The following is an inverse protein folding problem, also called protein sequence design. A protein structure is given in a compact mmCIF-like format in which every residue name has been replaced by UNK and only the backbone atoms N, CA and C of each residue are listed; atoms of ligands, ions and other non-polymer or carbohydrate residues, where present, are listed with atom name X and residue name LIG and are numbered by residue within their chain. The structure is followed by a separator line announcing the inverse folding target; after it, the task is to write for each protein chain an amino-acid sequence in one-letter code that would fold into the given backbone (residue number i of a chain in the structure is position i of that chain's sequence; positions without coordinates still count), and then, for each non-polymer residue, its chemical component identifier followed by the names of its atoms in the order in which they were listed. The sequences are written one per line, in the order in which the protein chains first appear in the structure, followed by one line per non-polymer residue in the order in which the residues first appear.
data_IF_194770803008
#
_entry.id   IF_194770803008
#
_cell.length_a   1.000
_cell.length_b   1.000
_cell.length_c   1.000
_cell.angle_alpha   90.00
_cell.angle_beta   90.00
_cell.angle_gamma   90.00
#
_symmetry.space_group_name_H-M   'P 1'
#
loop_
_entity.id
_entity.type
_entity.pdbx_description
1 polymer ?
#
# COMPACT_ATOMS: atom_id res chain seq x y z
N UNK A 1 -17.98 -6.66 -12.82
CA UNK A 1 -16.28 -6.33 -12.23
C UNK A 1 -16.48 -5.70 -11.11
N UNK A 2 -15.19 -5.53 -10.07
CA UNK A 2 -15.52 -4.82 -9.12
C UNK A 2 -15.51 -3.25 -9.28
N UNK A 3 -16.31 -2.36 -8.72
CA UNK A 3 -16.33 -0.90 -8.89
C UNK A 3 -15.18 -0.61 -7.82
N UNK A 4 -14.33 0.42 -8.53
CA UNK A 4 -13.08 0.80 -7.72
C UNK A 4 -13.13 2.35 -7.71
N UNK A 5 -12.93 3.23 -6.94
CA UNK A 5 -12.40 4.33 -6.60
C UNK A 5 -11.14 4.96 -6.87
N UNK A 6 -10.99 5.48 -7.56
CA UNK A 6 -9.85 6.09 -7.81
C UNK A 6 -9.57 7.54 -7.10
N UNK A 7 -8.78 7.78 -5.97
CA UNK A 7 -8.69 9.05 -5.80
C UNK A 7 -7.28 9.26 -6.33
N UNK A 8 -7.36 10.76 -6.97
CA UNK A 8 -6.48 11.28 -8.33
C UNK A 8 -5.14 11.52 -7.46
N UNK A 9 -4.93 11.70 -6.40
CA UNK A 9 -3.70 12.29 -5.61
C UNK A 9 -3.50 13.28 -5.85
N UNK A 10 -1.75 14.13 -5.71
CA UNK A 10 -1.57 15.34 -6.26
C UNK A 10 -1.55 15.64 -7.57
N UNK A 11 -2.66 16.96 -8.26
CA UNK A 11 -2.47 17.32 -9.08
C UNK A 11 -1.17 17.98 -9.92
N UNK A 12 -0.87 18.21 -9.31
CA UNK A 12 0.86 18.95 -9.33
C UNK A 12 1.91 17.60 -9.45
N UNK A 13 1.69 16.51 -10.04
CA UNK A 13 1.98 15.18 -10.08
C UNK A 13 1.50 14.05 -11.21
N UNK A 14 2.23 12.97 -10.95
CA UNK A 14 2.37 12.43 -12.37
C UNK A 14 0.43 11.44 -12.07
N UNK A 15 0.05 11.64 -11.12
CA UNK A 15 -1.29 10.47 -11.07
C UNK A 15 -2.68 10.59 -12.07
N UNK A 16 -2.75 11.75 -12.43
CA UNK A 16 -4.32 11.94 -13.41
C UNK A 16 -3.37 12.01 -14.51
N UNK A 17 -2.22 11.58 -15.03
CA UNK A 17 -1.63 11.19 -16.54
C UNK A 17 -1.87 9.92 -16.59
N UNK A 18 -1.34 8.93 -15.04
CA UNK A 18 -1.30 7.68 -15.17
C UNK A 18 -2.88 7.55 -15.47
N UNK A 19 -3.83 7.87 -15.30
CA UNK A 19 -5.10 7.67 -14.88
C UNK A 19 -5.90 7.85 -16.63
N UNK A 20 -5.38 8.82 -16.90
CA UNK A 20 -5.87 9.48 -18.25
C UNK A 20 -5.43 8.27 -19.63
N UNK A 21 -3.54 8.57 -19.38
CA UNK A 21 -3.29 7.06 -20.29
C UNK A 21 -3.59 5.81 -20.25
N UNK A 22 -3.46 5.22 -18.82
CA UNK A 22 -4.02 3.84 -18.66
C UNK A 22 -5.44 3.31 -18.93
N UNK A 23 -6.34 4.22 -18.34
CA UNK A 23 -7.81 3.88 -18.89
C UNK A 23 -8.34 2.69 -19.63
N UNK A 24 -7.92 3.03 -20.63
CA UNK A 24 -7.95 1.49 -21.56
C UNK A 24 -7.53 0.08 -20.97
N UNK A 25 -6.59 0.35 -19.98
CA UNK A 25 -5.89 -1.00 -19.65
C UNK A 25 -7.07 -1.19 -18.02
N UNK A 26 -7.09 0.08 -17.21
CA UNK A 26 -7.80 -0.03 -16.13
C UNK A 26 -8.93 -0.63 -16.26
N UNK A 27 -10.07 -0.75 -17.36
CA UNK A 27 -11.48 -0.82 -17.46
C UNK A 27 -11.34 -2.29 -17.82
N UNK A 28 -10.33 -2.62 -18.22
CA UNK A 28 -9.92 -4.33 -18.91
C UNK A 28 -10.18 -4.97 -17.11
N UNK A 29 -9.39 -4.47 -15.81
CA UNK A 29 -9.49 -5.08 -14.73
C UNK A 29 -10.76 -5.09 -13.82
N UNK A 30 -11.16 -3.08 -13.51
CA UNK A 30 -12.22 -3.02 -13.00
C UNK A 30 -13.14 -1.92 -13.48
N UNK A 31 -13.94 -1.73 -12.76
CA UNK A 31 -14.98 -0.51 -13.27
C UNK A 31 -14.71 0.85 -12.23
N UNK A 32 -13.70 1.83 -13.46
CA UNK A 32 -12.82 2.68 -12.42
C UNK A 32 -14.03 3.64 -12.47
N UNK A 33 -14.08 4.45 -10.87
CA UNK A 33 -14.57 5.76 -10.71
C UNK A 33 -13.75 6.57 -10.12
N UNK A 34 -13.39 7.99 -10.74
CA UNK A 34 -11.90 8.73 -10.72
C UNK A 34 -12.56 9.61 -9.72
N UNK A 35 -11.76 9.92 -8.63
CA UNK A 35 -12.57 10.95 -7.45
C UNK A 35 -11.65 12.77 -8.11
N UNK A 36 -12.23 13.09 -9.25
CA UNK A 36 -11.25 13.88 -9.88
C UNK A 36 -13.40 15.15 -10.50
N UNK A 37 -13.20 16.12 -10.29
CA UNK A 37 -14.22 17.23 -10.99
C UNK A 37 -14.01 17.39 -12.20
N UNK A 38 -14.92 17.67 -13.19
CA UNK A 38 -14.56 18.23 -14.73
C UNK A 38 -13.79 19.17 -14.90
N UNK A 39 -14.24 19.99 -14.15
CA UNK A 39 -12.97 21.20 -14.33
C UNK A 39 -11.76 21.09 -14.29
N UNK A 40 -11.30 20.47 -13.01
CA UNK A 40 -9.83 20.08 -12.94
C UNK A 40 -9.78 19.23 -13.60
N UNK A 41 -10.59 18.10 -14.21
CA UNK A 41 -9.89 16.98 -15.30
C UNK A 41 -9.68 17.77 -16.68
N UNK A 42 -10.35 18.99 -17.03
CA UNK A 42 -10.10 19.78 -18.48
C UNK A 42 -9.03 20.18 -17.99
N UNK A 43 -8.87 20.98 -17.16
CA UNK A 43 -7.77 21.44 -16.80
C UNK A 43 -6.21 20.57 -17.00
N UNK A 44 -6.50 19.55 -16.13
CA UNK A 44 -5.01 18.56 -16.18
C UNK A 44 -5.06 18.22 -17.66
N UNK A 45 -6.24 17.54 -18.87
CA UNK A 45 -5.67 17.02 -19.63
C UNK A 45 -5.24 18.17 -20.77
N UNK A 46 -5.69 18.98 -20.64
CA UNK A 46 -5.21 20.66 -21.69
C UNK A 46 -3.74 20.49 -21.09
N UNK A 47 -3.42 20.91 -20.16
CA UNK A 47 -1.75 20.55 -19.81
C UNK A 47 -0.91 19.22 -20.21
N UNK A 48 -1.94 18.11 -20.07
CA UNK A 48 -1.02 16.93 -20.56
C UNK A 48 -1.06 16.78 -22.01
N UNK A 49 -2.52 17.68 -22.78
CA UNK A 49 -2.31 17.51 -23.81
C UNK A 49 -3.11 15.88 -24.55
N UNK A 50 -3.66 15.03 -23.48
CA UNK A 50 -4.48 13.99 -23.65
C UNK A 50 -5.92 14.39 -24.08
N UNK A 51 -6.58 13.50 -24.75
CA UNK A 51 -8.22 13.48 -25.08
C UNK A 51 -8.22 12.32 -23.73
N UNK A 52 -9.52 13.10 -23.12
CA UNK A 52 -10.37 12.29 -21.87
C UNK A 52 -11.12 11.74 -22.59
N UNK A 53 -11.12 10.32 -22.29
CA UNK A 53 -11.89 9.14 -22.46
C UNK A 53 -13.58 9.36 -22.62
N UNK A 54 -14.11 9.08 -23.50
CA UNK A 54 -15.53 9.14 -23.37
C UNK A 54 -16.14 8.31 -22.25
N UNK A 55 -15.75 7.36 -21.94
CA UNK A 55 -16.06 6.83 -21.09
C UNK A 55 -15.46 6.73 -19.28
N UNK A 56 -14.75 7.80 -19.49
CA UNK A 56 -14.14 8.21 -18.19
C UNK A 56 -14.90 8.63 -17.04
N UNK A 57 -15.65 8.29 -16.23
CA UNK A 57 -16.30 8.05 -15.21
C UNK A 57 -15.84 9.22 -13.98
N UNK A 58 -16.45 10.18 -13.30
CA UNK A 58 -15.55 11.45 -12.51
C UNK A 58 -17.12 11.68 -11.22
N UNK A 59 -16.60 12.39 -10.88
CA UNK A 59 -17.39 12.91 -9.81
C UNK A 59 -18.22 14.25 -9.61
N UNK A 60 -19.01 14.69 -9.49
CA UNK A 60 -19.60 15.78 -9.53
C UNK A 60 -18.75 17.27 -9.15
N UNK A 61 -18.23 16.99 -7.67
CA UNK A 61 -17.18 17.49 -6.89
C UNK A 61 -16.47 17.37 -6.09
N UNK A 62 -15.41 17.68 -5.92
CA UNK A 62 -14.04 17.11 -4.96
C UNK A 62 -14.13 18.17 -3.86
N UNK A 63 -13.98 19.84 -4.50
CA UNK A 63 -12.94 20.76 -4.00
C UNK A 63 -13.04 21.99 -4.70
N UNK A 64 -12.57 22.87 -4.01
CA UNK A 64 -12.29 24.23 -4.69
C UNK A 64 -11.27 24.07 -5.92
N UNK A 65 -11.61 24.33 -6.92
CA UNK A 65 -10.60 24.42 -8.32
C UNK A 65 -9.63 25.42 -8.29
N UNK A 66 -8.65 25.20 -8.16
CA UNK A 66 -7.29 25.91 -8.71
C UNK A 66 -6.36 25.62 -9.91
N UNK A 67 -5.49 26.06 -10.14
CA UNK A 67 -3.96 26.52 -11.05
C UNK A 67 -3.53 25.21 -10.69
N UNK A 68 -3.47 23.99 -11.78
CA UNK A 68 -2.47 23.26 -11.83
C UNK A 68 -1.22 23.72 -12.05
N UNK A 69 -0.25 23.91 -11.15
CA UNK A 69 1.29 24.60 -11.51
C UNK A 69 2.55 22.70 -11.41
N UNK A 70 2.32 22.38 -12.24
CA UNK A 70 3.16 21.06 -12.61
C UNK A 70 4.58 20.96 -11.31
N UNK A 71 4.72 19.88 -10.85
CA UNK A 71 6.35 20.00 -10.22
C UNK A 71 6.29 20.99 -9.27
N UNK A 72 4.83 21.25 -8.22
CA UNK A 72 5.27 22.33 -7.52
C UNK A 72 4.39 22.00 -6.39
N UNK A 73 4.95 21.67 -5.49
CA UNK A 73 3.85 21.36 -3.71
C UNK A 73 3.17 22.50 -3.71
N UNK A 74 1.77 22.98 -3.41
CA UNK A 74 0.96 23.46 -3.02
C UNK A 74 0.41 23.35 -2.09
N UNK A 75 -0.58 24.01 -1.38
CA UNK A 75 -1.33 23.82 -0.26
C UNK A 75 -2.61 23.46 -0.86
N UNK A 76 -3.10 23.96 -2.38
CA UNK A 76 -4.60 23.78 -2.88
C UNK A 76 -4.30 22.25 -3.66
N UNK A 77 -3.07 21.92 -3.81
CA UNK A 77 -3.23 20.43 -4.63
C UNK A 77 -3.45 19.86 -3.27
N UNK A 78 -2.65 19.50 -2.48
CA UNK A 78 -2.65 19.06 -1.05
C UNK A 78 -4.12 18.72 -0.52
N UNK A 79 -4.71 19.91 -0.60
CA UNK A 79 -6.25 20.14 -0.20
C UNK A 79 -7.01 19.20 -1.00
N UNK A 80 -6.99 19.56 -2.50
CA UNK A 80 -7.74 18.86 -3.64
C UNK A 80 -7.68 16.72 -2.77
N UNK A 81 -6.34 16.82 -2.91
CA UNK A 81 -5.86 14.97 -3.27
C UNK A 81 -6.18 15.01 -1.58
N UNK A 82 -6.54 15.50 -0.81
CA UNK A 82 -6.74 15.13 0.39
C UNK A 82 -8.75 14.52 -0.18
N UNK A 83 -9.17 15.59 -0.10
CA UNK A 83 -10.79 15.69 -0.42
C UNK A 83 -10.82 14.86 -1.43
N UNK A 84 -10.32 13.91 -2.45
CA UNK A 84 -10.32 13.29 -3.66
C UNK A 84 -10.42 11.65 -2.74
N UNK A 85 -9.24 11.28 -1.79
CA UNK A 85 -8.99 10.61 -1.14
C UNK A 85 -10.24 10.43 -0.08
N UNK A 86 -10.78 11.25 0.71
CA UNK A 86 -11.56 11.10 1.78
C UNK A 86 -13.11 10.91 1.03
N UNK A 87 -13.75 11.06 0.18
CA UNK A 87 -14.70 11.14 -0.69
C UNK A 87 -14.46 9.66 -1.31
N UNK A 88 -13.38 8.93 -1.86
CA UNK A 88 -13.38 7.50 -1.93
C UNK A 88 -13.69 6.57 -0.90
N UNK A 89 -13.09 7.02 0.23
CA UNK A 89 -12.94 6.18 1.53
C UNK A 89 -14.44 6.45 2.12
N UNK A 90 -15.06 7.91 1.87
CA UNK A 90 -16.61 7.72 1.85
C UNK A 90 -17.27 6.74 1.10
N UNK A 91 -17.40 6.66 -0.05
CA UNK A 91 -18.06 5.40 -1.07
C UNK A 91 -17.85 4.34 -0.90
N UNK A 92 -16.74 3.84 -0.50
CA UNK A 92 -16.07 2.60 0.68
C UNK A 92 -17.34 2.21 1.50
N UNK A 93 -17.01 3.10 2.53
CA UNK A 93 -17.36 3.44 3.67
C UNK A 93 -19.15 2.85 3.52
N UNK A 94 -19.57 4.02 2.63
CA UNK A 94 -21.44 3.23 2.22
C UNK A 94 -21.63 2.10 0.91
N UNK A 95 -20.54 1.33 0.59
CA UNK A 95 -20.61 0.42 0.24
C UNK A 95 -21.13 0.54 -1.44
N UNK A 96 -20.54 2.14 -2.25
CA UNK A 96 -21.08 2.11 -3.75
C UNK A 96 -19.77 1.65 -4.16
N UNK A 97 -18.52 1.52 -3.93
CA UNK A 97 -17.42 0.99 -4.31
C UNK A 97 -17.18 -0.02 -3.29
N UNK A 98 -16.58 -1.46 -4.24
CA UNK A 98 -16.28 -2.35 -3.68
C UNK A 98 -14.75 -2.33 -3.16
N UNK A 99 -13.95 -1.34 -2.94
CA UNK A 99 -12.72 -0.94 -2.68
C UNK A 99 -12.38 0.83 -3.35
N UNK A 100 -11.20 0.88 -3.04
CA UNK A 100 -10.08 2.38 -3.23
C UNK A 100 -8.87 2.00 -4.11
N UNK A 101 -8.37 2.55 -4.83
CA UNK A 101 -7.25 3.15 -5.24
C UNK A 101 -6.89 3.80 -4.69
N UNK A 102 -5.42 4.37 -4.15
CA UNK A 102 -4.82 5.83 -4.43
C UNK A 102 -3.68 5.94 -4.97
N UNK A 103 -3.96 6.98 -5.77
CA UNK A 103 -2.43 7.99 -6.66
C UNK A 103 -1.70 8.43 -5.53
N UNK A 104 -0.16 8.82 -5.86
CA UNK A 104 0.44 9.24 -5.47
C UNK A 104 0.32 10.43 -4.84
N UNK A 105 -0.02 10.52 -3.26
CA UNK A 105 0.37 12.07 -2.77
C UNK A 105 1.78 13.00 -2.35
N UNK A 106 1.71 14.23 -2.01
CA UNK A 106 2.78 15.07 -1.86
C UNK A 106 2.30 15.46 -0.07
N UNK A 107 3.08 14.47 0.80
CA UNK A 107 2.82 14.73 2.43
C UNK A 107 2.77 16.14 3.03
N UNK A 108 4.17 17.13 2.32
CA UNK A 108 4.06 18.34 2.43
C UNK A 108 3.14 19.39 1.83
N UNK A 109 2.61 19.06 0.79
CA UNK A 109 1.25 19.51 0.66
C UNK A 109 0.49 19.38 1.12
N UNK A 110 0.14 18.05 1.97
CA UNK A 110 -1.10 18.23 2.81
C UNK A 110 -0.73 18.68 4.17
N UNK A 111 0.14 18.73 4.63
CA UNK A 111 0.86 19.53 5.81
C UNK A 111 0.35 21.22 5.55
N UNK A 112 0.80 21.65 4.65
CA UNK A 112 0.66 22.56 4.11
C UNK A 112 -0.57 22.87 3.93
N UNK A 113 -1.38 22.44 3.30
CA UNK A 113 -2.65 22.24 3.83
C UNK A 113 -3.73 22.30 4.79
N UNK A 114 -3.01 21.93 5.99
CA UNK A 114 -3.34 21.93 7.40
C UNK A 114 -3.91 20.68 7.86
N UNK A 115 -3.21 19.41 6.80
CA UNK A 115 -4.44 18.01 6.94
C UNK A 115 -3.08 17.08 8.10
N UNK A 116 -3.42 16.56 9.16
CA UNK A 116 -2.25 16.69 10.28
C UNK A 116 -2.20 14.57 10.13
N UNK A 117 -1.95 14.11 8.64
CA UNK A 117 -1.62 12.76 8.45
C UNK A 117 -0.51 12.92 8.19
N UNK A 118 0.40 11.66 8.33
CA UNK A 118 1.67 10.93 7.40
C UNK A 118 1.30 10.73 6.42
N UNK A 119 0.29 10.13 5.67
CA UNK A 119 -0.37 9.77 4.57
C UNK A 119 -1.50 8.84 4.98
N UNK A 120 -1.60 8.19 3.56
CA UNK A 120 -2.89 7.58 3.71
C UNK A 120 -3.23 6.40 4.27
N UNK A 121 -2.40 5.62 4.81
CA UNK A 121 -2.45 4.30 6.06
C UNK A 121 -3.09 4.97 7.14
N UNK A 122 -2.06 6.18 7.13
CA UNK A 122 -2.34 6.94 8.54
C UNK A 122 -3.87 7.69 8.74
N UNK A 123 -4.29 8.10 7.74
CA UNK A 123 -5.60 8.33 7.71
C UNK A 123 -6.92 7.30 7.55
N UNK A 124 -6.38 5.95 7.30
CA UNK A 124 -7.44 5.18 7.24
C UNK A 124 -7.29 4.69 8.65
N UNK A 125 -6.56 4.50 9.26
CA UNK A 125 -6.61 4.08 10.70
C UNK A 125 -7.22 4.88 11.46
N UNK A 126 -7.42 6.72 11.48
CA UNK A 126 -8.27 7.50 12.16
C UNK A 126 -9.83 7.31 11.46
N UNK A 127 -10.08 6.71 10.09
CA UNK A 127 -11.21 7.02 9.86
C UNK A 127 -11.86 5.82 9.81
N UNK A 128 -11.27 4.45 10.53
CA UNK A 128 -11.82 3.03 10.25
C UNK A 128 -11.46 2.96 11.95
N UNK A 129 -11.30 3.92 13.16
CA UNK A 129 -10.65 2.80 14.10
C UNK A 129 -9.80 1.91 13.92
N UNK A 130 -8.65 1.08 13.09
CA UNK A 130 -8.27 0.16 13.10
C UNK A 130 -7.13 0.26 12.79
N UNK A 131 -6.19 -0.66 13.30
CA UNK A 131 -5.11 -0.75 13.19
C UNK A 131 -4.55 -1.56 11.89
N UNK A 132 -4.39 -1.13 10.41
CA UNK A 132 -4.21 -1.58 9.23
C UNK A 132 -2.65 -1.84 9.35
N UNK A 133 -2.31 -2.32 8.82
CA UNK A 133 -1.69 -3.74 8.79
C UNK A 133 -0.80 -3.14 7.20
N UNK A 134 0.28 -2.28 6.89
CA UNK A 134 1.19 -2.49 5.67
C UNK A 134 1.81 -3.40 5.32
N UNK A 135 0.96 -3.78 3.72
CA UNK A 135 2.02 -5.17 2.71
C UNK A 135 2.21 -4.31 1.54
N UNK A 136 3.93 -4.62 1.18
CA UNK A 136 4.03 -4.19 0.11
C UNK A 136 4.41 -4.94 -0.82
N UNK A 137 4.66 -5.27 -2.15
CA UNK A 137 4.98 -5.95 -2.96
C UNK A 137 4.37 -6.12 -4.27
N UNK A 138 4.74 -7.56 -5.13
CA UNK A 138 3.80 -7.90 -6.48
C UNK A 138 3.73 -9.46 -6.27
N UNK A 139 2.96 -9.63 -7.17
CA UNK A 139 2.92 -11.29 -7.32
C UNK A 139 4.04 -12.38 -6.82
N UNK A 140 4.81 -11.81 -7.38
CA UNK A 140 6.09 -12.78 -6.79
C UNK A 140 6.39 -12.74 -5.17
N UNK A 141 6.34 -11.60 -4.76
CA UNK A 141 6.90 -11.40 -3.30
C UNK A 141 6.15 -10.15 -3.01
N UNK A 142 5.44 -10.51 -1.29
CA UNK A 142 4.61 -9.34 -0.92
C UNK A 142 5.48 -9.63 0.62
N UNK A 143 5.61 -8.32 1.38
CA UNK A 143 6.01 -8.10 2.62
C UNK A 143 5.08 -7.25 3.28
N UNK A 144 4.90 -7.73 4.25
CA UNK A 144 4.03 -7.23 5.52
C UNK A 144 5.33 -6.28 6.68
N UNK A 145 4.62 -5.41 7.05
CA UNK A 145 5.68 -4.98 8.22
C UNK A 145 5.29 -5.17 9.78
N UNK A 146 5.73 -5.97 10.65
CA UNK A 146 5.06 -5.87 12.07
C UNK A 146 5.25 -4.95 12.39
N UNK A 147 6.38 -3.89 12.69
CA UNK A 147 6.49 -2.33 12.79
C UNK A 147 6.46 -1.45 11.70
N UNK A 148 6.58 -0.21 11.10
CA UNK A 148 6.48 0.59 10.31
C UNK A 148 7.28 1.56 10.33
N UNK A 149 7.04 2.73 10.85
CA UNK A 149 7.63 3.99 10.51
C UNK A 149 7.87 4.45 12.48
N UNK A 150 8.72 3.28 13.03
CA UNK A 150 9.27 3.02 14.42
C UNK A 150 11.00 3.92 14.38
N UNK A 151 11.17 4.69 15.24
CA UNK A 151 13.01 4.24 15.38
C UNK A 151 13.15 2.88 16.13
N UNK A 152 14.28 2.84 14.88
CA UNK A 152 15.14 1.00 15.12
C UNK A 152 15.23 1.15 16.78
N UNK A 153 15.49 1.41 17.58
CA UNK A 153 15.45 1.38 19.04
C UNK A 153 14.49 0.70 19.17
N UNK A 154 12.93 0.91 19.19
CA UNK A 154 11.83 0.54 19.94
C UNK A 154 11.52 -0.85 18.97
N UNK A 155 12.22 -1.15 17.97
CA UNK A 155 11.35 -2.19 17.22
C UNK A 155 11.99 -3.60 18.40
N UNK A 156 12.63 -3.69 19.08
CA UNK A 156 13.21 -4.59 20.05
C UNK A 156 11.59 -4.63 21.31
N UNK A 157 11.83 -3.82 21.49
CA UNK A 157 10.46 -3.75 22.61
C UNK A 157 8.90 -4.26 22.04
N UNK A 158 8.84 -3.42 20.99
CA UNK A 158 7.53 -4.06 19.87
C UNK A 158 7.46 -5.32 20.00
N UNK A 159 8.94 -6.09 19.22
CA UNK A 159 8.76 -7.39 19.46
C UNK A 159 8.48 -8.42 20.68
N UNK A 160 8.80 -7.97 21.72
CA UNK A 160 8.55 -8.90 23.21
C UNK A 160 7.20 -9.02 23.51
N UNK A 161 6.38 -8.02 22.72
CA UNK A 161 5.01 -7.99 23.28
C UNK A 161 4.17 -9.10 22.65
N UNK A 162 4.32 -10.28 23.18
CA UNK A 162 3.71 -11.44 22.84
C UNK A 162 2.45 -11.58 22.17
N UNK A 163 1.06 -10.51 22.85
CA UNK A 163 0.13 -10.40 22.70
C UNK A 163 -0.69 -9.83 21.49
N UNK A 164 0.55 -8.32 20.99
CA UNK A 164 0.30 -7.64 20.04
C UNK A 164 0.71 -8.27 18.78
N UNK A 165 1.95 -9.41 19.32
CA UNK A 165 2.31 -9.99 17.53
C UNK A 165 1.32 -11.02 17.84
N UNK A 166 0.69 -11.63 18.34
CA UNK A 166 -0.54 -12.83 18.11
C UNK A 166 -2.02 -11.77 17.38
N UNK A 167 -1.78 -10.83 17.65
CA UNK A 167 -2.86 -10.04 17.15
C UNK A 167 -2.53 -9.69 15.75
N UNK A 168 -1.68 -9.00 15.34
CA UNK A 168 -0.92 -8.93 14.39
C UNK A 168 -0.76 -10.24 13.09
N UNK A 169 -0.84 -11.43 13.95
CA UNK A 169 -0.70 -12.77 12.85
C UNK A 169 -2.33 -13.21 12.58
N UNK A 170 -2.97 -13.25 13.63
CA UNK A 170 -4.63 -13.26 13.13
C UNK A 170 -5.32 -12.26 12.30
N UNK A 171 -4.38 -10.72 12.44
CA UNK A 171 -5.39 -9.95 11.86
C UNK A 171 -5.07 -9.96 10.40
N UNK A 172 -3.42 -10.56 10.25
CA UNK A 172 -2.42 -10.58 8.95
C UNK A 172 -3.48 -11.87 8.11
N UNK A 173 -3.40 -12.76 8.97
CA UNK A 173 -4.18 -14.38 8.27
C UNK A 173 -5.41 -14.08 7.89
N UNK A 174 -6.24 -13.33 8.64
CA UNK A 174 -7.34 -13.09 8.03
C UNK A 174 -7.65 -12.53 6.80
N UNK A 175 -6.93 -11.11 7.17
CA UNK A 175 -6.83 -10.27 5.53
C UNK A 175 -6.10 -11.09 4.19
N UNK A 176 -5.57 -12.54 4.23
CA UNK A 176 -4.80 -13.27 3.09
C UNK A 176 -5.33 -14.19 3.01
N UNK A 177 -5.99 -14.97 3.75
CA UNK A 177 -6.11 -16.34 4.01
C UNK A 177 -7.15 -16.89 2.47
N UNK A 178 -7.76 -15.84 2.31
CA UNK A 178 -8.45 -16.53 0.52
C UNK A 178 -7.55 -16.17 -0.35
N UNK A 179 -6.20 -15.58 0.03
CA UNK A 179 -4.95 -15.20 -1.65
C UNK A 179 -4.18 -16.92 -0.97
N UNK A 180 -3.69 -17.71 0.05
CA UNK A 180 -3.34 -18.43 -0.33
C UNK A 180 -3.46 -19.73 -0.80
N UNK A 181 -2.26 -20.09 -1.48
CA UNK A 181 -2.36 -21.69 -1.83
C UNK A 181 -2.74 -22.88 -0.79
N UNK A 182 -3.31 -23.62 -1.21
CA UNK A 182 -3.51 -24.76 -0.13
C UNK A 182 -2.30 -25.00 0.56
N UNK A 183 -1.20 -25.33 0.02
CA UNK A 183 0.01 -25.77 0.62
C UNK A 183 1.24 -24.25 1.09
N UNK A 184 0.45 -23.22 1.07
CA UNK A 184 1.41 -22.00 0.67
C UNK A 184 1.87 -21.88 2.69
N UNK A 185 2.89 -21.55 3.11
CA UNK A 185 2.98 -20.70 4.34
C UNK A 185 3.41 -19.64 4.04
N UNK A 186 3.23 -18.95 5.26
CA UNK A 186 3.89 -17.20 5.44
C UNK A 186 4.92 -17.57 5.90
N UNK A 187 6.20 -16.60 5.35
CA UNK A 187 8.09 -16.31 6.18
C UNK A 187 7.18 -15.63 6.66
N UNK A 188 8.02 -15.75 8.39
CA UNK A 188 8.45 -14.60 9.32
C UNK A 188 9.62 -14.63 9.59
N UNK A 189 10.30 -13.69 9.16
CA UNK A 189 11.62 -13.33 9.66
C UNK A 189 12.27 -13.02 11.57
N UNK A 190 13.18 -13.18 11.55
CA UNK A 190 13.56 -13.28 13.37
C UNK A 190 13.82 -11.54 12.98
N UNK A 191 13.57 -11.36 14.32
CA UNK A 191 14.15 -10.09 14.59
C UNK A 191 15.56 -9.86 14.03
N UNK A 192 16.32 -10.74 15.10
CA UNK A 192 17.64 -10.46 15.69
C UNK A 192 18.60 -11.27 14.22
N UNK A 193 19.72 -10.81 14.14
CA UNK A 193 20.61 -11.79 13.05
C UNK A 193 20.65 -13.12 13.40
N UNK A 194 21.36 -14.02 12.36
CA UNK A 194 20.86 -15.28 12.40
C UNK A 194 19.89 -16.45 13.39
N UNK A 195 18.70 -15.61 13.45
CA UNK A 195 17.72 -15.61 14.35
C UNK A 195 18.01 -15.75 15.88
N UNK A 196 18.86 -15.06 16.53
CA UNK A 196 19.63 -14.89 17.70
C UNK A 196 20.46 -16.07 18.09
N UNK A 197 20.71 -16.89 17.25
CA UNK A 197 21.78 -18.24 17.60
C UNK A 197 22.00 -18.52 18.75
N UNK A 198 20.44 -19.27 19.30
CA UNK A 198 20.11 -19.95 20.37
C UNK A 198 20.07 -18.85 21.71
N UNK A 199 19.82 -17.57 21.65
CA UNK A 199 20.39 -16.48 22.51
C UNK A 199 21.65 -15.92 22.31
N UNK A 200 22.34 -15.92 22.00
CA UNK A 200 23.89 -15.35 21.52
C UNK A 200 23.58 -14.37 21.29
N UNK A 201 22.43 -13.63 20.37
CA UNK A 201 22.16 -12.75 19.58
C UNK A 201 21.21 -11.60 20.00
N UNK A 202 20.57 -12.69 21.05
CA UNK A 202 19.48 -11.75 21.13
C UNK A 202 18.39 -12.88 21.52
N UNK A 203 17.45 -13.08 22.56
CA UNK A 203 16.06 -13.99 22.52
C UNK A 203 14.58 -13.85 22.41
N UNK A 204 14.46 -12.62 21.64
CA UNK A 204 12.85 -11.98 21.25
C UNK A 204 12.47 -13.12 20.36
N UNK A 205 13.77 -14.52 19.59
CA UNK A 205 12.86 -15.63 18.81
C UNK A 205 12.02 -16.28 19.92
N UNK A 206 12.73 -16.55 20.75
CA UNK A 206 11.53 -17.26 21.84
C UNK A 206 10.27 -17.19 21.76
N UNK A 207 10.23 -15.86 22.18
CA UNK A 207 8.72 -15.03 21.97
C UNK A 207 8.17 -15.94 20.89
N UNK A 208 8.79 -15.00 19.52
CA UNK A 208 8.21 -14.58 18.15
C UNK A 208 7.75 -16.45 17.82
N UNK A 209 8.57 -17.40 18.32
CA UNK A 209 8.57 -18.99 17.65
C UNK A 209 7.16 -19.36 19.04
N UNK A 210 7.25 -18.96 19.85
CA UNK A 210 6.24 -19.64 20.86
C UNK A 210 4.62 -19.07 20.65
N UNK A 211 5.02 -18.05 19.91
CA UNK A 211 3.62 -17.39 19.42
C UNK A 211 3.07 -17.35 18.18
N UNK A 212 3.95 -18.05 17.27
CA UNK A 212 3.86 -19.07 16.21
C UNK A 212 3.55 -20.28 15.72
N UNK A 213 3.84 -20.96 16.64
CA UNK A 213 3.87 -22.46 17.68
C UNK A 213 1.87 -22.40 18.14
N UNK A 214 1.73 -21.72 18.55
CA UNK A 214 0.58 -21.81 19.24
C UNK A 214 -0.53 -21.24 18.16
N UNK A 215 -0.22 -20.21 17.27
CA UNK A 215 -0.94 -19.70 15.99
C UNK A 215 -1.05 -21.02 15.40
N UNK A 216 -0.03 -21.73 14.73
CA UNK A 216 -0.34 -22.68 13.90
C UNK A 216 -0.68 -24.04 14.48
N UNK A 217 -0.76 -24.24 15.95
CA UNK A 217 -1.37 -25.54 16.38
C UNK A 217 -3.25 -25.06 16.19
N UNK A 218 -3.55 -23.48 16.89
CA UNK A 218 -5.10 -23.65 17.14
C UNK A 218 -5.77 -23.42 15.71
N UNK A 219 -4.97 -23.22 14.47
CA UNK A 219 -5.51 -24.06 12.87
C UNK A 219 -5.13 -25.01 12.53
N UNK A 220 -4.61 -25.95 13.02
CA UNK A 220 -3.94 -27.38 12.85
C UNK A 220 -3.51 -27.26 11.42
N UNK A 221 -2.56 -26.49 10.98
CA UNK A 221 -1.71 -26.29 9.88
C UNK A 221 -0.99 -25.30 9.82
N UNK A 222 -0.02 -25.48 9.31
CA UNK A 222 1.80 -24.70 9.10
C UNK A 222 1.01 -23.41 8.57
N UNK A 223 0.76 -22.73 8.71
CA UNK A 223 0.55 -21.00 8.00
C UNK A 223 1.57 -20.69 7.95
N UNK A 224 2.12 -20.18 9.13
CA UNK A 224 3.55 -19.39 9.37
C UNK A 224 4.53 -20.43 9.58
N UNK A 225 6.17 -20.05 9.10
CA UNK A 225 7.06 -20.57 9.68
C UNK A 225 7.70 -20.10 10.38
N UNK A 226 8.33 -20.68 11.42
CA UNK A 226 9.22 -20.38 12.64
C UNK A 226 10.06 -19.50 11.82
N UNK A 227 10.66 -18.48 12.50
CA UNK A 227 11.57 -17.18 12.41
C UNK A 227 12.86 -17.73 11.44
N UNK A 228 12.54 -17.43 10.53
CA UNK A 228 13.91 -17.05 9.03
C UNK A 228 15.09 -16.28 9.54
N UNK A 229 16.22 -16.93 9.30
CA UNK A 229 17.75 -15.87 9.09
C UNK A 229 17.29 -14.95 8.04
N UNK A 230 17.55 -13.44 8.67
CA UNK A 230 16.64 -12.19 7.84
C UNK A 230 17.83 -12.09 6.42
N UNK A 231 19.12 -12.13 6.51
CA UNK A 231 20.13 -12.24 5.48
C UNK A 231 19.88 -13.33 4.08
N UNK A 232 19.37 -14.14 4.56
CA UNK A 232 19.06 -15.45 3.75
C UNK A 232 17.72 -15.54 2.96
N UNK A 233 16.86 -14.78 3.89
CA UNK A 233 15.03 -14.76 3.91
C UNK A 233 14.54 -14.27 2.60
N UNK A 234 15.84 -13.55 1.67
CA UNK A 234 15.35 -13.03 0.21
C UNK A 234 16.08 -13.77 -0.64
N UNK A 235 16.94 -15.07 -0.42
CA UNK A 235 17.40 -15.60 -1.72
C UNK A 235 16.32 -16.06 -2.78
N UNK A 236 16.99 -16.60 -3.55
CA UNK A 236 15.88 -17.09 -4.82
C UNK A 236 14.75 -18.10 -4.33
N UNK A 237 15.97 -19.41 -3.65
CA UNK A 237 15.60 -20.72 -2.83
C UNK A 237 14.39 -20.17 -1.93
N UNK A 238 14.68 -19.21 -1.30
CA UNK A 238 13.23 -19.07 -0.27
C UNK A 238 12.29 -17.80 -1.05
N UNK A 239 12.45 -17.34 -1.62
CA UNK A 239 11.18 -16.48 -2.67
C UNK A 239 10.53 -17.80 -3.50
N UNK A 240 11.15 -18.97 -4.22
CA UNK A 240 10.32 -19.81 -4.82
C UNK A 240 9.82 -20.76 -3.81
N UNK A 241 9.64 -20.34 -2.08
CA UNK A 241 9.47 -21.09 -1.14
C UNK A 241 8.16 -20.18 -1.21
N UNK A 242 8.21 -18.57 -0.28
CA UNK A 242 7.35 -18.43 0.01
C UNK A 242 7.74 -16.99 -0.93
N UNK A 243 5.38 -16.78 -0.83
CA UNK A 243 5.14 -15.56 -1.76
C UNK A 243 4.96 -14.12 -0.27
N UNK A 244 4.78 -14.67 0.69
CA UNK A 244 3.89 -13.67 1.81
C UNK A 244 5.30 -13.70 2.68
N UNK A 245 5.82 -12.35 2.93
CA UNK A 245 6.96 -12.51 4.13
C UNK A 245 6.32 -11.43 5.24
N UNK A 246 6.58 -11.75 6.59
CA UNK A 246 6.81 -11.05 7.52
C UNK A 246 7.93 -10.45 8.13
N UNK A 247 8.19 -8.79 7.83
CA UNK A 247 9.13 -8.27 8.46
C UNK A 247 9.06 -7.92 9.77
N UNK A 248 10.23 -7.72 10.20
CA UNK A 248 10.27 -7.58 12.16
C UNK A 248 10.07 -5.81 11.69
N UNK A 249 10.73 -5.77 11.00
CA UNK A 249 10.84 -4.15 10.97
C UNK A 249 10.66 -3.58 9.52
N UNK A 250 10.38 -2.04 9.42
CA UNK A 250 10.57 -1.59 7.88
C UNK A 250 11.57 -2.02 7.02
N UNK A 251 12.90 -1.67 7.24
CA UNK A 251 13.84 -1.65 6.22
C UNK A 251 14.37 -3.36 6.21
N UNK A 252 13.96 -4.00 6.97
CA UNK A 252 14.64 -5.47 7.03
C UNK A 252 13.65 -5.99 5.77
N UNK A 253 12.25 -6.11 5.52
CA UNK A 253 11.73 -5.99 4.55
C UNK A 253 11.63 -5.50 2.73
N UNK A 254 11.90 -4.02 3.04
CA UNK A 254 11.69 -2.60 2.06
C UNK A 254 13.15 -3.14 1.15
N UNK A 255 13.84 -2.75 1.83
CA UNK A 255 15.36 -3.29 1.33
C UNK A 255 15.32 -4.71 0.19
N UNK A 256 14.83 -5.62 0.55
CA UNK A 256 15.30 -6.58 -0.92
C UNK A 256 14.15 -6.27 -1.41
N UNK A 257 13.13 -6.25 -1.03
CA UNK A 257 11.94 -6.07 -1.73
C UNK A 257 11.87 -4.74 -3.17
N UNK A 258 12.55 -3.28 -3.09
CA UNK A 258 12.64 -2.48 -3.34
C UNK A 258 13.77 -2.87 -4.26
N UNK A 259 15.07 -3.80 -3.89
CA UNK A 259 15.71 -3.75 -4.56
C UNK A 259 15.80 -4.84 -5.94
N UNK A 260 14.87 -5.82 -5.54
CA UNK A 260 14.13 -6.55 -7.00
C UNK A 260 13.02 -6.74 -7.60
N UNK A 261 12.06 -5.80 -7.06
CA UNK A 261 10.67 -5.59 -7.60
C UNK A 261 9.94 -3.74 -7.49
N UNK A 262 11.65 -2.59 -7.43
CA UNK A 262 10.76 -1.34 -7.32
C UNK A 262 9.63 -0.86 -8.28
N UNK A 263 9.47 -1.47 -9.60
CA UNK A 263 8.89 -0.51 -10.43
C UNK A 263 7.83 -1.78 -10.37
N UNK A 264 7.44 -3.23 -9.80
CA UNK A 264 6.54 -3.74 -10.04
C UNK A 264 5.55 -3.55 -8.42
N UNK A 265 6.44 -3.04 -7.56
CA UNK A 265 5.17 -2.96 -6.00
C UNK A 265 4.82 -2.15 -6.08
N UNK A 266 3.39 -2.63 -4.91
CA UNK A 266 2.37 -2.30 -4.70
C UNK A 266 2.16 -1.80 -3.12
N UNK A 267 1.59 -0.62 -2.63
CA UNK A 267 1.08 -0.87 -0.83
C UNK A 267 -0.61 -1.39 -1.38
N UNK A 268 -0.57 -2.27 -0.23
CA UNK A 268 -1.97 -2.10 0.46
C UNK A 268 -2.14 -2.52 1.83
N UNK A 269 -3.06 -1.70 2.00
CA UNK A 269 -3.59 -1.61 3.78
C UNK A 269 -4.33 -2.74 4.08
N UNK A 270 -4.10 -3.39 4.57
CA UNK A 270 -4.89 -4.89 5.38
C UNK A 270 -5.42 -4.59 6.46
N UNK A 271 -6.30 -5.20 6.98
CA UNK A 271 -6.88 -5.35 8.42
C UNK A 271 -7.88 -3.80 8.31
N UNK A 272 -8.42 -3.40 7.77
CA UNK A 272 -9.48 -2.68 7.36
C UNK A 272 -10.41 -2.87 7.04
N UNK A 273 -12.02 -2.45 6.92
CA UNK A 273 -13.63 -2.90 6.36
C UNK A 273 -13.14 -2.46 4.85
N UNK A 274 -12.14 -2.11 4.52
CA UNK A 274 -12.48 -1.51 2.85
C UNK A 274 -11.48 -2.02 2.50
N UNK A 275 -11.25 -2.56 0.79
CA UNK A 275 -10.05 -3.36 0.29
C UNK A 275 -9.37 -2.02 -0.18
N UNK A 276 -8.24 -1.77 0.18
CA UNK A 276 -7.10 -0.89 -0.11
C UNK A 276 -5.90 -0.50 -1.22
N UNK A 277 -5.70 -0.50 -2.40
CA UNK A 277 -4.26 -0.52 -3.09
C UNK A 277 -4.16 0.82 -3.18
N UNK A 278 -2.33 0.71 -3.62
CA UNK A 278 -1.90 1.80 -3.68
C UNK A 278 -0.56 1.76 -4.96
N UNK A 279 -0.30 2.49 -5.72
CA UNK A 279 1.30 2.80 -5.81
C UNK A 279 2.35 2.85 -5.07
N UNK A 280 3.35 2.28 -5.21
CA UNK A 280 4.89 1.94 -4.79
C UNK A 280 5.64 3.20 -4.88
N UNK A 281 5.35 4.02 -5.50
CA UNK A 281 6.34 5.82 -6.09
C UNK A 281 5.32 6.59 -5.49
N UNK A 282 6.67 7.98 -5.41
CA UNK A 282 5.56 9.09 -5.44
C UNK A 282 4.94 9.89 -6.76
N UNK A 283 4.70 11.11 -6.21
CA UNK A 283 4.70 11.75 -7.09
C UNK A 283 5.29 11.93 -8.36
N UNK A 284 6.36 11.93 -8.32
CA UNK A 284 7.24 12.22 -9.59
C UNK A 284 7.06 13.14 -10.09
N UNK A 285 7.40 14.63 -9.69
CA UNK A 285 7.16 15.78 -10.17
C UNK A 285 8.67 16.36 -10.79
N UNK A 286 9.65 15.60 -10.94
CA UNK A 286 10.92 15.94 -11.74
C UNK A 286 10.20 15.31 -13.39
N UNK A 287 9.16 14.65 -13.27
CA UNK A 287 8.71 13.87 -14.98
C UNK A 287 6.98 14.78 -15.00
N UNK A 288 6.18 15.24 -14.20
CA UNK A 288 4.84 15.64 -13.94
C UNK A 288 4.88 16.57 -14.99
N UNK A 289 3.78 16.45 -16.30
CA UNK A 289 3.46 17.22 -17.62
C UNK A 289 4.30 17.58 -18.15
N UNK A 290 5.29 16.81 -18.25
CA UNK A 290 6.26 16.62 -19.26
C UNK A 290 6.53 15.58 -20.34
N UNK A 291 7.11 15.76 -21.39
CA UNK A 291 7.53 14.49 -22.84
C UNK A 291 6.80 13.03 -21.87
N UNK A 292 7.67 12.87 -20.93
CA UNK A 292 8.07 11.52 -20.23
C UNK A 292 6.79 10.41 -19.61
N UNK A 293 6.91 9.44 -20.49
CA UNK A 293 6.03 9.23 -20.26
C UNK A 293 6.32 8.07 -18.47
N UNK A 294 5.28 8.23 -17.27
CA UNK A 294 5.43 7.35 -16.53
C UNK A 294 5.17 5.99 -16.44
N UNK A 295 6.27 5.08 -15.53
CA UNK A 295 5.74 3.84 -15.69
C UNK A 295 4.69 3.56 -15.10
N UNK A 296 4.35 2.56 -16.36
CA UNK A 296 2.84 2.21 -15.40
C UNK A 296 2.07 0.67 -14.64
N UNK A 297 3.83 0.38 -14.77
CA UNK A 297 3.43 -1.20 -14.21
C UNK A 297 2.87 -1.19 -12.50
N UNK A 298 3.43 -0.50 -11.73
CA UNK A 298 2.62 -0.54 -10.12
C UNK A 298 1.09 -0.03 -10.30
N UNK A 299 1.12 0.69 -11.04
CA UNK A 299 -0.36 1.52 -11.20
C UNK A 299 -1.37 0.24 -11.90
N UNK A 300 -0.74 -0.85 -12.75
CA UNK A 300 -1.71 -1.51 -13.17
C UNK A 300 -1.68 -2.94 -12.28
N UNK A 301 -0.59 -3.20 -11.50
CA UNK A 301 -0.56 -3.97 -10.89
C UNK A 301 -1.29 -4.20 -9.42
N UNK A 302 -2.07 -2.40 -8.94
CA UNK A 302 -2.22 -2.36 -7.90
C UNK A 302 -3.80 -2.46 -8.38
N UNK A 303 -4.53 -2.41 -9.74
CA UNK A 303 -5.86 -2.94 -10.30
C UNK A 303 -5.73 -4.20 -10.32
N UNK A 304 -5.01 -4.78 -10.47
CA UNK A 304 -4.91 -6.24 -11.16
C UNK A 304 -5.42 -7.12 -9.87
N UNK A 305 -4.70 -6.17 -8.66
CA UNK A 305 -5.18 -6.97 -7.19
C UNK A 305 -6.58 -7.36 -6.80
N UNK A 306 -7.41 -6.49 -7.39
CA UNK A 306 -8.64 -6.50 -7.07
C UNK A 306 -9.18 -7.33 -7.96
N UNK A 307 -8.42 -8.07 -9.06
CA UNK A 307 -8.97 -9.30 -9.36
C UNK A 307 -9.15 -10.55 -8.68
#
# INVERSE_FOLDING_TARGET
MKKIAISIGDLNGIGIALALQNHHLVKKFITPMYIIDKEMLSLASELLKLKIPDDFECVEYVSQGFKIMPSTISKESGRYAFESFKIAVELAKDGKVDGIMTLPIHKKAWEMAGINYKGHTDALRDFFDSEAIMMLGCEKMFVALYTEHIPLSQVALESRDALKFGRFLENFYQSIKDKLQIHESIAVLALNPHAGDYGVLGDEEKILNSVIDNFNLKYQKKIFSNTIVPDIAFSQKNRDKYRFFIAMYHDQGLIPLKALYFEESINISLNLPILRTSVDHGTAFDIAYTDTLPNNLSYLNALKYYL
#
